data_IF_073957820223
#
_entry.id   IF_073957820223
#
_cell.length_a   1.000
_cell.length_b   1.000
_cell.length_c   1.000
_cell.angle_alpha   90.00
_cell.angle_beta   90.00
_cell.angle_gamma   90.00
#
_symmetry.space_group_name_H-M   'P 1'
#
loop_
_entity.id
_entity.type
_entity.pdbx_description
1 polymer ?
#
# COMPACT_ATOMS: atom_id res chain seq x y z
N UNK A 1 -9.81 -10.36 -24.47
CA UNK A 1 -8.35 -9.71 -24.10
C UNK A 1 -9.21 -8.62 -22.88
N UNK A 2 -8.54 -7.92 -22.12
CA UNK A 2 -8.18 -7.37 -20.76
C UNK A 2 -8.34 -5.97 -20.91
N UNK A 3 -8.97 -5.38 -20.87
CA UNK A 3 -9.07 -3.85 -20.77
C UNK A 3 -8.65 -3.31 -19.66
N UNK A 4 -8.03 -2.53 -19.28
CA UNK A 4 -7.66 -1.08 -17.63
C UNK A 4 -7.96 0.03 -18.31
N UNK A 5 -8.49 0.78 -17.54
CA UNK A 5 -8.67 2.40 -17.63
C UNK A 5 -6.82 2.82 -16.73
N UNK A 6 -5.80 3.25 -17.60
CA UNK A 6 -4.67 3.97 -17.68
C UNK A 6 -5.04 5.27 -17.55
N UNK A 7 -4.55 6.03 -15.89
CA UNK A 7 -5.01 7.42 -15.86
C UNK A 7 -4.16 8.37 -16.13
N UNK A 8 -2.69 7.45 -16.68
CA UNK A 8 -1.60 8.38 -17.51
C UNK A 8 -2.08 8.95 -18.64
N UNK A 9 -3.23 7.94 -19.65
CA UNK A 9 -3.25 8.46 -20.88
C UNK A 9 -4.88 8.39 -20.55
N UNK A 10 -5.40 8.50 -19.46
CA UNK A 10 -7.37 9.10 -19.19
C UNK A 10 -7.86 8.09 -20.46
N UNK A 11 -7.56 6.46 -21.21
CA UNK A 11 -8.55 5.57 -21.75
C UNK A 11 -8.46 4.82 -20.95
N UNK A 12 -9.01 3.76 -21.89
CA UNK A 12 -9.65 2.14 -21.96
C UNK A 12 -8.53 1.62 -22.74
N UNK A 13 -7.13 0.73 -22.38
CA UNK A 13 -6.78 0.34 -22.88
C UNK A 13 -6.38 -0.98 -23.21
N UNK A 14 -5.99 -1.80 -24.32
CA UNK A 14 -5.68 -2.70 -23.85
C UNK A 14 -4.39 -3.26 -22.86
N UNK A 15 -4.69 -4.19 -21.67
CA UNK A 15 -3.97 -4.92 -20.65
C UNK A 15 -2.12 -5.37 -21.61
N UNK A 16 -1.03 -4.88 -21.35
CA UNK A 16 0.15 -5.60 -21.42
C UNK A 16 1.27 -5.49 -20.02
N UNK A 17 1.12 -6.74 -19.47
CA UNK A 17 2.26 -6.77 -18.87
C UNK A 17 3.88 -6.22 -19.10
N UNK A 18 4.54 -5.80 -18.21
CA UNK A 18 6.11 -4.95 -18.69
C UNK A 18 6.79 -6.17 -18.97
N UNK A 19 6.52 -8.24 -18.85
CA UNK A 19 7.31 -8.89 -18.36
C UNK A 19 6.00 -10.00 -19.12
N UNK A 20 6.19 -10.70 -19.78
CA UNK A 20 5.28 -11.95 -20.43
C UNK A 20 5.28 -13.25 -19.31
N UNK A 21 3.78 -13.15 -18.94
CA UNK A 21 3.03 -14.22 -17.72
C UNK A 21 3.23 -13.44 -16.75
N UNK A 22 4.02 -12.45 -16.35
CA UNK A 22 3.98 -11.85 -14.84
C UNK A 22 3.48 -10.56 -14.81
N UNK A 23 2.81 -10.08 -13.74
CA UNK A 23 1.97 -9.04 -13.05
C UNK A 23 2.29 -8.73 -11.77
N UNK A 24 2.88 -7.57 -11.71
CA UNK A 24 2.94 -6.74 -10.25
C UNK A 24 2.44 -5.72 -10.03
N UNK A 25 1.16 -6.47 -9.02
CA UNK A 25 0.66 -5.48 -8.09
C UNK A 25 0.88 -4.44 -7.41
N UNK A 26 1.21 -3.16 -6.99
CA UNK A 26 1.26 -2.44 -5.98
C UNK A 26 0.00 -1.53 -6.09
N UNK A 27 -0.45 -2.13 -4.20
CA UNK A 27 -1.54 -1.59 -3.44
C UNK A 27 -1.32 -0.53 -2.21
N UNK A 28 -1.61 0.60 -2.29
CA UNK A 28 -1.53 1.35 -1.39
C UNK A 28 -2.16 0.89 -0.11
N UNK A 29 -1.43 0.93 0.64
CA UNK A 29 -2.70 -0.06 1.86
C UNK A 29 -3.17 0.76 3.36
N UNK A 30 -3.73 0.82 4.10
CA UNK A 30 -3.97 1.57 5.52
C UNK A 30 -2.73 2.27 6.62
N UNK A 31 -3.27 3.12 6.99
CA UNK A 31 -3.04 3.88 8.57
C UNK A 31 -3.43 3.47 9.75
N UNK A 32 -2.68 2.12 10.10
CA UNK A 32 -3.28 1.40 11.21
C UNK A 32 -3.67 2.21 12.59
N UNK A 33 -4.52 3.28 13.10
CA UNK A 33 -4.29 3.69 13.93
C UNK A 33 -5.78 3.84 14.75
N UNK A 34 -7.11 2.99 13.58
CA UNK A 34 -8.13 2.39 14.22
C UNK A 34 -8.72 1.44 13.67
N UNK A 35 -10.26 0.97 14.05
CA UNK A 35 -10.43 -0.32 13.55
C UNK A 35 -10.81 -0.27 11.89
N UNK A 36 -10.78 -1.15 10.98
CA UNK A 36 -11.06 -1.26 9.64
C UNK A 36 -12.80 -1.26 9.65
N UNK A 37 -13.29 -0.01 8.27
CA UNK A 37 -14.16 -0.17 8.36
C UNK A 37 -15.03 -0.72 6.82
N UNK A 38 -15.60 -0.69 6.22
CA UNK A 38 -16.25 -1.35 5.49
C UNK A 38 -15.51 -0.35 4.02
N UNK A 39 -15.20 1.19 4.03
CA UNK A 39 -14.51 1.65 3.16
C UNK A 39 -13.19 1.09 3.35
N UNK A 40 -12.59 0.97 3.88
CA UNK A 40 -11.00 0.39 4.04
C UNK A 40 -10.87 -1.07 3.27
N UNK A 41 -12.20 -1.60 3.56
CA UNK A 41 -12.32 -3.46 3.20
C UNK A 41 -12.80 -2.57 1.19
N UNK A 42 -13.59 -2.08 1.10
CA UNK A 42 -13.54 -2.09 -0.99
C UNK A 42 -12.72 -1.96 -1.55
N UNK A 43 -10.90 -1.15 -1.93
CA UNK A 43 -10.32 -1.10 -2.61
C UNK A 43 -9.55 -3.03 -2.11
N UNK A 44 -9.41 -3.41 -1.25
CA UNK A 44 -8.64 -4.47 -1.39
C UNK A 44 -9.67 -5.72 -1.71
N UNK A 45 -10.92 -6.13 -1.12
CA UNK A 45 -11.83 -6.58 -2.20
C UNK A 45 -11.64 -6.70 -3.50
N UNK A 46 -11.45 -5.49 -4.16
CA UNK A 46 -11.09 -5.45 -5.83
C UNK A 46 -9.99 -5.56 -6.03
N UNK A 47 -9.66 -5.36 -5.81
CA UNK A 47 -7.19 -6.02 -5.89
C UNK A 47 -8.10 -7.48 -5.68
N UNK A 48 -8.47 -8.40 -4.65
CA UNK A 48 -8.08 -9.21 -4.86
C UNK A 48 -9.30 -10.20 -5.88
N UNK A 49 -10.02 -9.58 -6.05
CA UNK A 49 -10.69 -10.25 -7.02
C UNK A 49 -9.55 -10.04 -8.52
N UNK A 50 -9.42 -8.63 -8.98
CA UNK A 50 -8.29 -8.68 -9.87
C UNK A 50 -6.98 -9.36 -9.74
N UNK A 51 -6.50 -9.65 -8.83
CA UNK A 51 -5.14 -10.85 -9.13
C UNK A 51 -6.06 -11.90 -8.85
N UNK A 52 -6.98 -12.63 -8.67
CA UNK A 52 -7.59 -14.10 -8.99
C UNK A 52 -8.10 -14.16 -10.08
N UNK A 53 -8.31 -12.94 -11.07
CA UNK A 53 -8.94 -12.93 -12.54
C UNK A 53 -7.54 -13.05 -13.24
N UNK A 54 -6.74 -12.43 -13.08
CA UNK A 54 -5.18 -12.53 -13.33
C UNK A 54 -4.51 -13.54 -13.39
N UNK A 55 -4.80 -14.36 -12.57
CA UNK A 55 -4.28 -15.75 -11.95
C UNK A 55 -4.73 -16.76 -12.93
N UNK A 56 -5.80 -16.91 -12.94
CA UNK A 56 -7.08 -17.44 -13.29
C UNK A 56 -6.94 -17.54 -15.26
N UNK A 57 -6.10 -16.37 -15.62
CA UNK A 57 -5.57 -16.13 -16.84
C UNK A 57 -4.47 -16.41 -17.52
N UNK A 58 -3.61 -17.12 -16.29
CA UNK A 58 -2.93 -17.32 -16.37
C UNK A 58 -1.15 -16.97 -15.79
N UNK A 59 -1.52 -15.57 -15.65
CA UNK A 59 -0.43 -14.92 -15.10
C UNK A 59 0.58 -15.45 -13.74
N UNK A 60 1.45 -15.33 -13.47
CA UNK A 60 1.83 -15.03 -12.27
C UNK A 60 1.79 -14.03 -11.31
N UNK A 61 0.77 -13.54 -10.44
CA UNK A 61 0.51 -12.62 -9.87
C UNK A 61 1.58 -12.42 -8.81
N UNK A 62 2.45 -11.12 -8.42
CA UNK A 62 2.72 -11.17 -7.50
C UNK A 62 2.18 -9.47 -6.95
N UNK A 63 1.16 -9.39 -5.48
CA UNK A 63 1.11 -8.41 -4.84
C UNK A 63 1.06 -8.22 -3.54
N UNK A 64 1.67 -6.31 -3.68
CA UNK A 64 2.62 -6.12 -2.86
C UNK A 64 1.46 -4.98 -2.10
N UNK A 65 1.34 -4.88 -1.26
CA UNK A 65 0.31 -3.97 -0.35
C UNK A 65 1.10 -3.12 1.30
N UNK A 66 1.77 -1.85 1.35
CA UNK A 66 1.84 -1.68 2.56
C UNK A 66 1.33 -1.29 4.00
N UNK A 67 1.84 -1.00 5.03
CA UNK A 67 1.26 -0.59 5.95
C UNK A 67 2.21 0.86 5.95
N UNK A 68 1.41 2.27 6.23
CA UNK A 68 2.43 3.36 7.02
C UNK A 68 1.76 3.27 8.43
N UNK A 69 2.69 2.93 9.06
CA UNK A 69 2.84 2.03 10.42
C UNK A 69 3.13 3.20 11.21
N UNK A 70 3.88 4.55 10.69
CA UNK A 70 3.97 5.49 11.01
C UNK A 70 3.27 6.83 10.91
N UNK A 71 2.91 7.47 11.11
CA UNK A 71 1.75 8.71 10.94
C UNK A 71 1.11 9.40 11.87
N UNK A 72 1.03 11.02 11.84
CA UNK A 72 0.39 11.30 12.66
C UNK A 72 -0.69 11.34 13.86
N UNK A 73 -1.44 10.22 13.09
CA UNK A 73 -2.79 9.64 13.70
C UNK A 73 -2.50 8.83 14.34
N UNK A 74 -1.24 8.16 13.99
CA UNK A 74 -1.07 6.87 14.97
C UNK A 74 0.05 7.26 16.10
N UNK A 75 0.63 8.31 16.26
CA UNK A 75 1.30 8.91 16.88
C UNK A 75 0.06 9.44 18.56
N UNK A 76 -0.90 10.57 17.43
CA UNK A 76 -2.01 11.00 18.52
C UNK A 76 -2.49 9.89 18.55
N UNK A 77 -3.19 9.11 18.76
CA UNK A 77 -3.64 7.78 19.04
C UNK A 77 -2.92 7.36 20.31
N UNK A 78 -1.61 7.09 19.83
CA UNK A 78 -0.51 6.89 21.22
C UNK A 78 -0.50 7.52 22.13
N UNK A 79 -0.62 9.13 22.24
CA UNK A 79 -0.32 10.14 23.02
C UNK A 79 -2.03 10.20 24.08
N UNK A 80 -3.20 10.06 23.28
CA UNK A 80 -4.39 9.79 23.92
C UNK A 80 -4.56 8.18 24.83
N UNK A 81 -3.77 7.11 24.48
CA UNK A 81 -3.96 6.31 25.20
C UNK A 81 -2.77 5.62 26.53
N UNK A 82 -1.66 6.62 26.00
CA UNK A 82 -0.69 6.65 27.02
C UNK A 82 0.55 5.31 26.40
N UNK A 83 -0.04 4.94 25.11
CA UNK A 83 1.06 3.86 24.89
C UNK A 83 1.89 3.93 23.89
N UNK A 84 2.74 3.02 22.95
CA UNK A 84 3.83 3.56 21.92
C UNK A 84 2.90 3.77 20.80
N UNK A 85 3.34 4.85 20.01
CA UNK A 85 3.28 4.38 18.41
C UNK A 85 3.04 2.95 18.09
N UNK A 86 3.98 2.14 18.27
CA UNK A 86 4.53 0.72 18.11
C UNK A 86 3.11 -0.14 18.02
N UNK A 87 2.32 -0.50 19.81
CA UNK A 87 1.61 -0.60 20.04
C UNK A 87 0.19 -0.54 19.20
N UNK A 88 -0.24 0.77 19.13
CA UNK A 88 -1.06 1.39 18.37
C UNK A 88 -1.25 0.62 16.88
N UNK A 89 0.04 0.63 16.46
CA UNK A 89 0.30 0.30 14.51
C UNK A 89 -0.01 -1.03 14.59
N UNK A 90 0.24 -1.92 15.61
CA UNK A 90 0.31 -3.29 15.52
C UNK A 90 -0.82 -4.23 16.07
N UNK A 91 -1.74 -3.39 16.97
CA UNK A 91 -3.00 -3.91 17.22
C UNK A 91 -3.83 -3.42 16.07
N UNK A 92 -3.84 -2.37 15.08
CA UNK A 92 -4.49 -2.22 14.09
C UNK A 92 -4.13 -3.19 13.13
N UNK A 93 -2.95 -3.10 12.61
CA UNK A 93 -2.28 -4.25 12.04
C UNK A 93 -3.07 -5.63 12.05
N UNK A 94 -3.01 -6.01 13.22
CA UNK A 94 -3.73 -7.64 13.53
C UNK A 94 -5.46 -7.39 13.56
N UNK A 95 -5.85 -6.36 13.70
CA UNK A 95 -7.75 -6.22 13.28
C UNK A 95 -8.08 -5.87 11.69
N UNK A 96 -7.00 -4.81 11.38
CA UNK A 96 -7.36 -5.57 9.65
C UNK A 96 -7.02 -6.73 9.08
N UNK A 97 -5.95 -7.34 9.49
CA UNK A 97 -5.66 -9.18 8.97
C UNK A 97 -7.08 -9.86 9.48
N UNK A 98 -7.50 -9.72 10.63
CA UNK A 98 -8.53 -9.91 11.08
C UNK A 98 -10.25 -9.92 10.46
N UNK A 99 -10.26 -8.62 9.98
CA UNK A 99 -11.04 -8.21 8.76
C UNK A 99 -11.18 -8.45 7.65
N UNK A 100 -10.19 -8.34 7.03
CA UNK A 100 -9.77 -9.14 5.68
C UNK A 100 -9.98 -10.90 5.30
N UNK A 101 -9.43 -11.44 6.87
CA UNK A 101 -9.24 -12.92 6.76
C UNK A 101 -10.98 -13.18 6.68
N UNK A 102 -11.91 -12.40 7.22
CA UNK A 102 -13.68 -12.86 7.45
C UNK A 102 -13.86 -12.32 6.34
N UNK A 103 -13.51 -11.90 5.29
CA UNK A 103 -13.94 -11.00 4.22
C UNK A 103 -13.38 -12.24 2.74
N UNK A 104 -12.06 -13.11 3.14
CA UNK A 104 -12.08 -14.30 2.66
C UNK A 104 -10.91 -13.42 1.66
N UNK A 105 -10.15 -12.39 1.76
CA UNK A 105 -9.53 -11.70 1.00
C UNK A 105 -7.95 -12.11 1.41
N UNK A 106 -7.51 -12.79 -0.04
CA UNK A 106 -6.04 -13.33 0.47
C UNK A 106 -5.11 -12.23 0.73
N UNK A 107 -3.95 -12.68 1.69
CA UNK A 107 -3.26 -12.15 1.73
C UNK A 107 -1.98 -11.48 0.85
N UNK A 108 -1.42 -10.09 0.77
CA UNK A 108 -0.55 -9.70 -0.57
C UNK A 108 1.07 -10.44 -0.04
N UNK A 109 1.66 -10.72 -0.96
CA UNK A 109 2.34 -12.11 -0.89
C UNK A 109 3.76 -10.86 -0.05
N UNK A 110 3.70 -9.26 -0.28
CA UNK A 110 4.53 -8.59 0.90
C UNK A 110 3.75 -7.67 1.01
N UNK A 111 4.19 -7.19 2.52
CA UNK A 111 3.45 -6.18 3.80
C UNK A 111 4.23 -5.34 3.81
N UNK A 112 5.25 -4.62 3.28
CA UNK A 112 6.31 -3.78 3.46
C UNK A 112 5.77 -2.34 4.38
N UNK A 113 6.51 -2.50 5.56
CA UNK A 113 6.18 -1.15 6.60
C UNK A 113 7.04 0.32 6.62
N UNK A 114 6.15 1.45 6.87
CA UNK A 114 6.88 2.45 6.59
C UNK A 114 8.44 2.53 7.94
N UNK A 115 8.27 2.17 8.84
CA UNK A 115 9.27 1.83 10.07
C UNK A 115 10.22 1.42 9.80
N UNK A 116 10.24 -0.11 9.19
CA UNK A 116 10.94 -1.25 9.10
C UNK A 116 11.73 -0.64 7.26
N UNK A 117 11.49 0.19 6.41
CA UNK A 117 11.95 0.52 5.31
C UNK A 117 12.18 2.22 5.24
N UNK A 118 12.62 2.96 6.81
CA UNK A 118 12.77 4.35 6.64
C UNK A 118 14.77 4.80 6.10
N UNK A 119 15.33 3.81 6.04
CA UNK A 119 16.91 4.05 5.42
C UNK A 119 16.77 4.23 4.09
N UNK A 120 15.65 3.44 3.29
CA UNK A 120 15.44 2.76 1.62
C UNK A 120 14.49 4.30 1.52
N UNK A 121 13.42 4.90 1.88
CA UNK A 121 12.81 6.17 2.04
C UNK A 121 13.95 7.42 1.61
N UNK A 122 14.62 7.25 2.89
CA UNK A 122 15.30 8.72 2.99
C UNK A 122 16.60 8.80 2.24
N UNK A 123 17.06 7.64 1.65
CA UNK A 123 18.23 7.35 0.15
C UNK A 123 17.36 7.60 -0.80
N UNK A 124 16.52 7.14 -1.04
CA UNK A 124 15.28 7.76 -2.56
C UNK A 124 15.22 9.37 -2.35
N UNK A 125 14.65 10.17 -1.14
CA UNK A 125 14.55 11.64 -1.15
C UNK A 125 15.74 12.26 -1.24
N UNK A 126 16.94 11.75 -0.75
CA UNK A 126 18.40 12.13 -0.63
C UNK A 126 18.62 12.24 -2.79
N UNK A 127 18.57 11.07 -3.05
CA UNK A 127 18.69 10.67 -4.66
C UNK A 127 18.19 11.84 -5.41
N UNK A 128 16.61 12.08 -5.31
CA UNK A 128 16.38 13.04 -5.80
C UNK A 128 16.39 14.16 -5.90
N UNK A 129 16.82 14.92 -4.48
CA UNK A 129 17.13 15.53 -4.41
C UNK A 129 18.45 16.32 -5.01
N UNK A 130 19.94 15.18 -5.11
CA UNK A 130 20.38 15.30 -5.90
C UNK A 130 20.96 15.43 -7.02
N UNK A 131 19.95 14.90 -7.46
CA UNK A 131 19.32 14.89 -9.53
C UNK A 131 18.53 16.49 -9.69
N UNK A 132 18.37 16.88 -8.31
CA UNK A 132 17.30 18.03 -8.68
C UNK A 132 16.03 18.33 -9.07
N UNK A 133 15.34 16.87 -8.35
CA UNK A 133 14.23 16.52 -9.01
C UNK A 133 13.03 16.87 -7.67
N UNK A 134 13.84 17.27 -6.51
CA UNK A 134 12.79 17.43 -4.97
C UNK A 134 13.81 18.52 -4.73
N UNK A 135 13.14 19.60 -3.93
CA UNK A 135 13.80 20.56 -3.04
C UNK A 135 13.59 20.28 -1.88
N UNK A 136 14.18 21.01 -0.38
CA UNK A 136 13.54 21.03 0.59
C UNK A 136 13.08 22.03 0.96
N UNK A 137 11.91 21.98 2.20
CA UNK A 137 11.16 23.59 2.52
C UNK A 137 10.82 23.45 3.52
N UNK A 138 10.56 24.28 4.32
CA UNK A 138 10.49 24.69 5.99
C UNK A 138 9.82 23.63 6.79
N UNK A 139 9.44 22.85 6.33
CA UNK A 139 8.48 21.46 6.76
C UNK A 139 8.03 20.46 5.85
N UNK A 140 8.26 20.85 4.83
CA UNK A 140 8.12 19.36 3.62
C UNK A 140 9.17 19.20 2.55
N UNK A 141 9.12 18.13 1.89
CA UNK A 141 9.94 17.83 0.67
C UNK A 141 8.83 18.22 -0.57
N UNK A 142 8.93 19.12 -1.52
CA UNK A 142 8.29 18.80 -2.79
C UNK A 142 8.99 17.71 -3.66
N UNK A 143 8.29 17.11 -4.63
CA UNK A 143 9.13 16.79 -6.15
C UNK A 143 8.22 16.99 -6.91
#
# INVERSE_FOLDING_TARGET
>A
MLTVYNTMTRKKEEFHPLRAGEVNIYCCGVTPYNDPHIGNARPFVTWDVIRRYLARKGYAVRYIQNFTDVDDKIINAANREGVTWKEISDRYIAAYFKAMDALNVRRADVFPRVSETMADIQRMIETLIARGYAYVTLSLIHI
#
